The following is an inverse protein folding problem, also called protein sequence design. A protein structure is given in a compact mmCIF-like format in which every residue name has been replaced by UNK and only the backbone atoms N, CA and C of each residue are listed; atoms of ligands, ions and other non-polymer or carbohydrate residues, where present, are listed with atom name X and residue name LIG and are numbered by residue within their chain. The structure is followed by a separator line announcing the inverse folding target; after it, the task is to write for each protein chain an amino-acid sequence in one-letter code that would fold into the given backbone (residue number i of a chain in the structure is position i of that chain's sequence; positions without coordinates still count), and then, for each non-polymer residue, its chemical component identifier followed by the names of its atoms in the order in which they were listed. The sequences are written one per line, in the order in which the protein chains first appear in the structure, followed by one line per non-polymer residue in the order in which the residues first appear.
data_IF_886559205682
#
_entry.id   IF_886559205682
#
_cell.length_a   1.000
_cell.length_b   1.000
_cell.length_c   1.000
_cell.angle_alpha   90.00
_cell.angle_beta   90.00
_cell.angle_gamma   90.00
#
_symmetry.space_group_name_H-M   'P 1'
#
loop_
_entity.id
_entity.type
_entity.pdbx_description
1 polymer ?
#
# COMPACT_ATOMS: atom_id res chain seq x y z
N UNK A 1 -2.99 -1.59 -9.45
CA UNK A 1 -3.46 -1.74 -8.18
C UNK A 1 -5.13 -1.23 -8.30
N UNK A 2 -6.03 -1.75 -7.57
CA UNK A 2 -7.41 -1.60 -7.47
C UNK A 2 -8.68 -0.45 -7.77
N UNK A 3 -7.83 0.44 -7.75
CA UNK A 3 -8.48 1.91 -7.43
C UNK A 3 -9.34 2.40 -6.68
N UNK A 4 -9.05 1.25 -5.48
CA UNK A 4 -9.88 1.63 -4.08
C UNK A 4 -10.70 0.78 -3.91
N UNK A 5 -10.51 -0.06 -5.02
CA UNK A 5 -11.52 -0.80 -4.50
C UNK A 5 -11.30 -2.00 -3.53
N UNK A 6 -9.95 -2.62 -3.24
CA UNK A 6 -9.71 -2.66 -2.01
C UNK A 6 -8.99 -2.08 -0.84
N UNK A 7 -9.24 -1.69 0.43
CA UNK A 7 -9.27 -1.07 1.23
C UNK A 7 -7.77 -1.64 2.32
N UNK A 8 -6.95 -0.74 2.28
CA UNK A 8 -5.81 -0.81 2.85
C UNK A 8 -6.09 -0.27 4.63
N UNK A 9 -6.13 -1.30 5.13
CA UNK A 9 -6.64 -0.58 6.24
C UNK A 9 -5.62 -0.36 7.44
N UNK A 10 -5.65 0.83 8.07
CA UNK A 10 -5.14 1.02 9.53
C UNK A 10 -5.32 0.00 10.68
N UNK A 11 -4.52 -0.34 10.98
CA UNK A 11 -4.39 -1.32 12.47
C UNK A 11 -3.15 -1.09 13.39
N UNK A 12 -2.97 -1.18 14.29
CA UNK A 12 -2.48 -0.85 15.73
C UNK A 12 -2.22 -2.31 16.53
N UNK A 13 -1.51 -2.40 16.91
CA UNK A 13 -0.97 -3.48 17.94
C UNK A 13 -1.10 -2.67 19.86
N UNK A 14 -1.88 -3.39 20.45
CA UNK A 14 -1.47 -2.44 21.88
C UNK A 14 -0.69 -3.45 22.93
N UNK A 15 0.14 -2.59 23.68
CA UNK A 15 0.82 -3.42 25.06
C UNK A 15 -0.18 -3.92 25.61
N UNK A 16 0.46 -5.25 26.00
CA UNK A 16 -0.36 -6.04 27.18
C UNK A 16 0.79 -5.91 28.64
N UNK A 17 -0.08 -6.02 29.71
CA UNK A 17 1.19 -5.98 30.95
C UNK A 17 1.41 -7.25 31.51
N UNK A 18 0.26 -8.28 31.25
CA UNK A 18 0.72 -9.45 31.79
C UNK A 18 0.87 -10.69 31.08
N UNK A 19 1.07 -10.84 29.66
CA UNK A 19 1.07 -11.57 28.60
C UNK A 19 2.31 -11.11 27.75
N UNK A 20 3.13 -11.54 27.17
CA UNK A 20 4.42 -12.17 26.16
C UNK A 20 3.63 -12.12 24.72
N UNK A 21 3.28 -10.99 24.00
CA UNK A 21 2.82 -11.14 22.64
C UNK A 21 4.05 -11.50 21.36
N UNK A 22 3.52 -12.41 21.21
CA UNK A 22 4.71 -12.60 19.70
C UNK A 22 3.90 -12.47 18.90
N UNK A 23 4.68 -12.39 17.35
CA UNK A 23 3.82 -12.03 15.97
C UNK A 23 4.88 -12.23 14.67
N UNK A 24 4.80 -13.15 13.42
CA UNK A 24 5.36 -13.00 13.11
C UNK A 24 5.03 -12.47 11.54
N UNK A 25 5.29 -11.07 11.40
CA UNK A 25 4.38 -10.75 9.56
C UNK A 25 5.32 -11.27 8.77
N UNK A 26 5.08 -11.45 7.96
CA UNK A 26 5.28 -11.89 6.35
C UNK A 26 4.42 -10.81 5.62
N UNK A 27 5.68 -10.52 4.64
CA UNK A 27 4.81 -9.28 3.52
C UNK A 27 5.38 -9.72 2.10
N UNK A 28 4.37 -9.86 1.67
CA UNK A 28 3.71 -10.11 0.44
C UNK A 28 4.72 -8.82 -0.82
N UNK A 29 5.75 -8.58 -1.09
CA UNK A 29 6.06 -7.13 -2.01
C UNK A 29 5.98 -7.02 -3.22
N UNK A 30 6.10 -6.54 -3.99
CA UNK A 30 6.35 -6.84 -5.77
C UNK A 30 7.70 -5.92 -5.56
N UNK A 31 8.19 -6.44 -7.02
CA UNK A 31 9.73 -5.64 -6.95
C UNK A 31 9.96 -4.52 -6.75
N UNK A 32 11.59 -3.87 -6.33
CA UNK A 32 11.50 -2.49 -6.23
C UNK A 32 11.42 -1.65 -6.98
N UNK A 33 11.42 -2.39 -8.35
CA UNK A 33 11.51 -1.76 -10.09
C UNK A 33 10.55 -1.68 -10.33
N UNK A 34 9.31 -2.41 -10.22
CA UNK A 34 8.28 -2.19 -10.30
C UNK A 34 7.08 -0.80 -10.34
N UNK A 35 6.58 -0.32 -11.71
CA UNK A 35 6.01 0.26 -11.33
C UNK A 35 4.42 -0.03 -11.14
N UNK A 36 3.49 0.49 -9.92
CA UNK A 36 2.81 0.37 -10.25
C UNK A 36 1.92 1.45 -10.22
N UNK A 37 0.83 0.89 -10.58
CA UNK A 37 -0.50 2.17 -10.65
C UNK A 37 -2.15 1.50 -10.85
N UNK A 38 -3.02 2.18 -10.91
CA UNK A 38 -4.54 1.78 -11.63
C UNK A 38 -3.90 0.68 -12.55
N UNK A 39 -4.62 -0.37 -12.72
CA UNK A 39 -4.77 -1.54 -13.84
C UNK A 39 -5.91 -0.91 -14.97
N UNK A 40 -5.15 -1.21 -16.31
CA UNK A 40 -6.12 -0.38 -17.21
C UNK A 40 -7.48 -1.05 -17.23
N UNK A 41 -7.30 -2.82 -16.75
CA UNK A 41 -8.97 -3.53 -17.36
C UNK A 41 -10.16 -2.56 -16.23
N UNK A 42 -9.44 -2.18 -14.86
CA UNK A 42 -10.09 -1.57 -14.16
C UNK A 42 -11.06 0.02 -14.16
N UNK A 43 -10.00 0.72 -15.11
CA UNK A 43 -10.50 2.00 -15.84
C UNK A 43 -11.51 1.70 -16.79
N UNK A 44 -12.48 1.80 -16.22
CA UNK A 44 -13.88 2.00 -17.48
C UNK A 44 -14.59 3.10 -16.25
N UNK A 45 -14.23 4.24 -17.91
CA UNK A 45 -15.37 5.03 -17.80
C UNK A 45 -14.87 6.19 -17.29
N UNK A 46 -16.26 7.24 -16.52
CA UNK A 46 -16.01 8.73 -15.86
C UNK A 46 -16.02 8.15 -14.33
N UNK A 47 -16.97 6.99 -14.09
CA UNK A 47 -17.24 6.25 -12.69
C UNK A 47 -15.96 5.59 -11.63
N UNK A 48 -14.74 5.31 -12.95
CA UNK A 48 -13.68 4.71 -12.54
C UNK A 48 -12.30 5.22 -12.92
N UNK A 49 -12.37 6.49 -12.79
CA UNK A 49 -11.19 7.48 -13.40
C UNK A 49 -10.36 6.96 -12.25
N UNK A 50 -8.78 7.21 -12.89
CA UNK A 50 -7.47 6.81 -12.00
C UNK A 50 -7.45 8.11 -10.80
N UNK A 51 -7.71 7.59 -9.40
CA UNK A 51 -7.33 8.01 -8.47
C UNK A 51 -5.71 7.77 -7.61
N UNK A 52 -5.07 6.99 -8.64
CA UNK A 52 -3.70 7.03 -8.13
C UNK A 52 -3.01 7.40 -8.98
N UNK A 53 -1.53 8.07 -9.15
CA UNK A 53 -0.49 8.14 -10.28
C UNK A 53 0.26 7.20 -9.77
N UNK A 54 0.43 6.68 -10.76
CA UNK A 54 1.30 5.48 -10.95
C UNK A 54 2.76 5.98 -10.27
N UNK A 55 3.69 4.52 -10.07
CA UNK A 55 4.69 4.96 -9.26
C UNK A 55 5.90 3.89 -9.19
N UNK A 56 7.44 4.36 -8.83
CA UNK A 56 8.25 3.19 -9.04
C UNK A 56 8.18 2.45 -7.25
N UNK A 57 8.17 1.37 -6.97
CA UNK A 57 7.55 0.31 -5.87
C UNK A 57 8.50 1.04 -4.79
N UNK A 58 10.08 1.10 -5.53
CA UNK A 58 10.83 1.12 -4.84
C UNK A 58 10.91 3.19 -3.98
N UNK A 59 10.47 4.20 -4.61
CA UNK A 59 10.46 5.38 -3.92
C UNK A 59 9.21 5.33 -3.28
N UNK A 60 8.00 4.84 -3.66
CA UNK A 60 6.72 4.42 -2.38
C UNK A 60 7.32 4.12 -0.85
N UNK A 61 8.05 2.77 -1.37
CA UNK A 61 8.79 2.61 0.01
C UNK A 61 9.44 3.19 0.71
N UNK A 62 10.42 3.63 -0.21
CA UNK A 62 10.94 4.98 0.88
C UNK A 62 10.38 6.08 1.42
N UNK A 63 9.63 6.38 1.04
CA UNK A 63 8.86 7.50 1.28
C UNK A 63 8.12 7.08 2.17
N UNK A 64 7.50 5.99 2.10
CA UNK A 64 6.28 5.74 3.08
C UNK A 64 7.35 5.38 4.27
N UNK A 65 7.89 4.66 4.41
CA UNK A 65 9.23 4.38 5.72
C UNK A 65 9.50 5.45 6.40
N UNK A 66 9.58 6.77 5.52
CA UNK A 66 10.53 8.09 5.90
C UNK A 66 9.46 8.88 6.24
N UNK A 67 8.17 8.30 6.14
CA UNK A 67 6.61 9.51 6.32
C UNK A 67 7.00 10.62 5.70
N UNK A 68 7.20 10.74 4.54
CA UNK A 68 7.63 11.66 3.21
C UNK A 68 6.21 11.82 2.57
N UNK A 69 5.87 12.93 2.10
CA UNK A 69 4.75 12.70 1.18
C UNK A 69 4.78 12.02 -0.22
N UNK A 70 3.53 11.60 -0.50
CA UNK A 70 3.81 10.94 -1.66
C UNK A 70 3.12 12.07 -3.09
N UNK A 71 3.70 12.65 -4.24
CA UNK A 71 3.63 13.46 -4.96
C UNK A 71 2.73 12.68 -5.90
#
# INVERSE_FOLDING_TARGET
MSIGKYKSAQHRATMDKEKTRMSWPVFVESSLDHESGPLPELITGDDNAPKFKPFVYKDYKFRKLKKLALD
#
